data_IF_277213097612
#
_entry.id   IF_277213097612
#
_cell.length_a   1.000
_cell.length_b   1.000
_cell.length_c   1.000
_cell.angle_alpha   90.00
_cell.angle_beta   90.00
_cell.angle_gamma   90.00
#
_symmetry.space_group_name_H-M   'P 1'
#
loop_
_entity.id
_entity.type
_entity.pdbx_description
1 polymer ?
#
# COMPACT_ATOMS: atom_id res chain seq x y z
N UNK A 1 0.43 -13.72 -9.26
CA UNK A 1 1.16 -12.43 -8.38
C UNK A 1 -0.37 -11.71 -8.94
N UNK A 2 -1.60 -12.25 -8.36
CA UNK A 2 -2.76 -10.93 -8.82
C UNK A 2 -2.40 -9.44 -8.46
N UNK A 3 -3.14 -8.93 -9.39
CA UNK A 3 -3.29 -7.62 -9.49
C UNK A 3 -4.62 -6.87 -8.73
N UNK A 4 -4.69 -6.47 -7.35
CA UNK A 4 -5.81 -5.59 -7.25
C UNK A 4 -5.69 -4.37 -7.51
N UNK A 5 -6.86 -3.50 -7.97
CA UNK A 5 -7.10 -1.97 -7.67
C UNK A 5 -7.09 -1.98 -6.22
N UNK A 6 -5.93 -0.54 -6.22
CA UNK A 6 -5.42 -0.28 -5.39
C UNK A 6 -5.69 1.16 -4.42
N UNK A 7 -6.09 1.77 -5.93
CA UNK A 7 -6.47 2.99 -5.49
C UNK A 7 -7.77 3.22 -5.83
N UNK A 8 -8.68 4.09 -5.25
CA UNK A 8 -10.05 4.27 -5.39
C UNK A 8 -10.15 4.91 -6.22
N UNK A 9 -9.61 5.67 -6.76
CA UNK A 9 -9.76 6.43 -8.10
C UNK A 9 -9.06 5.66 -9.54
N UNK A 10 -10.37 6.30 -10.72
CA UNK A 10 -9.67 5.75 -12.02
C UNK A 10 -8.43 6.36 -12.29
N UNK A 11 -6.88 5.56 -12.19
CA UNK A 11 -6.01 5.81 -12.76
C UNK A 11 -6.01 5.91 -13.86
N UNK A 12 -6.99 5.81 -15.05
CA UNK A 12 -7.08 6.14 -16.78
C UNK A 12 -6.18 7.47 -17.26
N UNK A 13 -4.76 7.75 -16.66
CA UNK A 13 -4.33 8.68 -16.99
C UNK A 13 -3.32 8.47 -18.03
N UNK A 14 -3.74 8.05 -19.33
CA UNK A 14 -2.72 8.20 -20.14
C UNK A 14 -2.02 9.13 -19.70
N UNK A 15 -0.66 9.11 -20.48
CA UNK A 15 0.37 10.61 -20.59
C UNK A 15 -0.67 11.60 -21.85
N UNK A 16 0.08 12.72 -21.96
CA UNK A 16 -0.68 13.93 -23.37
C UNK A 16 0.20 13.37 -23.98
N UNK A 17 1.74 12.43 -24.41
CA UNK A 17 2.79 12.05 -25.03
C UNK A 17 1.76 10.81 -25.53
N UNK A 18 1.21 9.86 -24.75
CA UNK A 18 0.45 8.37 -24.87
C UNK A 18 -0.87 9.06 -25.90
N UNK A 19 -1.33 9.85 -25.36
CA UNK A 19 -2.29 10.49 -26.20
C UNK A 19 -2.53 10.80 -27.44
N UNK A 20 -1.08 11.69 -27.69
CA UNK A 20 -0.35 12.35 -29.45
C UNK A 20 -0.43 10.99 -30.19
N UNK A 21 0.52 10.04 -29.38
CA UNK A 21 1.15 8.47 -30.01
C UNK A 21 -0.25 8.12 -30.65
N UNK A 22 -1.37 7.84 -29.79
CA UNK A 22 -2.70 7.40 -30.00
C UNK A 22 -2.78 7.97 -31.35
N UNK A 23 -3.33 8.88 -31.28
CA UNK A 23 -4.24 9.91 -31.98
C UNK A 23 -3.19 9.87 -33.59
N UNK A 24 -2.18 10.25 -33.36
CA UNK A 24 -1.31 10.45 -34.61
C UNK A 24 -1.38 8.34 -35.67
N UNK A 25 -0.89 7.46 -34.53
CA UNK A 25 -1.17 6.52 -35.16
C UNK A 25 -2.98 6.16 -35.81
N UNK A 26 -3.65 6.49 -35.57
CA UNK A 26 -5.52 6.69 -35.51
C UNK A 26 -5.40 7.93 -37.11
N UNK A 27 -4.45 8.79 -36.90
CA UNK A 27 -4.42 9.76 -38.60
C UNK A 27 -3.71 8.77 -39.28
N UNK A 28 -2.42 8.30 -39.16
CA UNK A 28 -1.70 7.35 -40.26
C UNK A 28 -2.52 6.26 -41.13
N UNK A 29 -3.15 5.77 -40.53
CA UNK A 29 -4.12 4.63 -40.19
C UNK A 29 -5.26 5.29 -41.58
N UNK A 30 -5.72 5.99 -41.42
CA UNK A 30 -6.76 6.67 -41.85
C UNK A 30 -5.70 7.27 -43.52
N UNK A 31 -4.91 7.90 -43.55
CA UNK A 31 -3.73 8.19 -44.48
C UNK A 31 -4.18 6.77 -45.69
N UNK A 32 -3.24 6.03 -44.85
CA UNK A 32 -3.00 4.56 -45.60
C UNK A 32 -4.68 3.95 -46.47
N UNK A 33 -6.15 4.54 -46.17
CA UNK A 33 -7.40 4.11 -46.90
C UNK A 33 -7.66 5.07 -47.57
N UNK A 34 -7.21 6.52 -47.26
CA UNK A 34 -7.58 7.32 -48.28
C UNK A 34 -6.94 6.72 -49.72
N UNK A 35 -7.58 7.50 -51.31
CA UNK A 35 -7.02 7.64 -52.42
C UNK A 35 -5.89 8.38 -52.59
N UNK A 36 -4.67 8.30 -53.19
CA UNK A 36 -4.00 8.86 -53.73
C UNK A 36 -4.30 10.32 -54.01
N UNK A 37 -3.68 11.52 -53.15
CA UNK A 37 -4.41 13.21 -53.79
C UNK A 37 -5.43 13.61 -52.86
N UNK A 38 -6.03 12.86 -51.85
CA UNK A 38 -6.61 13.43 -50.76
C UNK A 38 -5.69 13.24 -49.00
N UNK A 39 -5.32 14.43 -48.80
CA UNK A 39 -4.31 14.60 -47.08
C UNK A 39 -5.25 15.11 -46.45
N UNK A 40 -6.02 14.13 -45.69
CA UNK A 40 -7.53 14.49 -44.98
C UNK A 40 -6.93 14.59 -43.46
N UNK A 41 -5.81 14.23 -43.22
CA UNK A 41 -4.96 13.80 -42.16
C UNK A 41 -5.15 15.23 -41.07
N UNK A 42 -5.34 15.29 -39.83
CA UNK A 42 -5.32 16.60 -39.13
C UNK A 42 -3.68 16.86 -38.84
N UNK A 43 -3.38 17.98 -39.06
CA UNK A 43 -2.09 19.03 -38.75
C UNK A 43 -1.66 18.29 -37.28
N UNK A 44 -0.37 18.35 -37.43
CA UNK A 44 0.35 17.84 -35.80
C UNK A 44 -0.19 18.40 -34.85
N UNK A 45 -0.15 19.81 -35.31
CA UNK A 45 -0.60 20.85 -34.03
C UNK A 45 -2.11 20.48 -33.64
N UNK A 46 -3.03 20.77 -34.49
CA UNK A 46 -4.08 20.17 -33.81
C UNK A 46 -4.52 18.21 -32.74
N UNK A 47 -3.56 17.86 -33.49
CA UNK A 47 -3.43 16.54 -32.84
C UNK A 47 -2.84 16.43 -31.23
N UNK A 48 -2.00 17.65 -31.03
CA UNK A 48 -1.20 17.83 -29.73
C UNK A 48 -2.40 18.74 -29.17
N UNK A 49 -2.91 19.81 -29.65
CA UNK A 49 -4.62 20.39 -29.18
C UNK A 49 -5.73 19.45 -28.46
N UNK A 50 -5.55 18.54 -29.48
CA UNK A 50 -6.66 17.85 -29.10
C UNK A 50 -6.42 16.83 -27.97
N UNK A 51 -5.06 16.13 -28.31
CA UNK A 51 -4.63 15.27 -26.93
C UNK A 51 -4.77 16.45 -25.41
N UNK A 52 -4.24 17.10 -25.61
CA UNK A 52 -4.12 18.44 -24.37
C UNK A 52 -6.01 18.21 -23.87
N UNK A 53 -6.94 18.22 -24.76
CA UNK A 53 -8.14 18.57 -24.25
C UNK A 53 -8.48 17.37 -23.68
N UNK A 54 -8.44 16.21 -24.59
CA UNK A 54 -8.76 14.72 -23.90
C UNK A 54 -7.80 14.80 -22.94
N UNK A 55 -7.02 15.03 -22.27
CA UNK A 55 -5.68 14.99 -21.20
C UNK A 55 -6.15 15.77 -19.78
N UNK A 56 -6.84 17.29 -20.25
CA UNK A 56 -7.24 17.80 -18.93
C UNK A 56 -8.83 17.21 -19.09
N UNK A 57 -9.70 17.00 -19.55
CA UNK A 57 -11.00 16.07 -19.68
C UNK A 57 -10.64 15.15 -18.40
N UNK A 58 -9.87 14.29 -19.21
CA UNK A 58 -9.64 12.64 -18.24
C UNK A 58 -9.48 13.25 -16.82
N UNK A 59 -8.36 14.29 -16.60
CA UNK A 59 -7.51 14.58 -15.54
C UNK A 59 -9.02 15.19 -14.58
N UNK A 60 -9.61 16.18 -14.82
CA UNK A 60 -10.79 16.59 -14.08
C UNK A 60 -11.68 15.56 -13.96
N UNK A 61 -11.83 14.39 -14.54
CA UNK A 61 -12.74 13.15 -13.97
C UNK A 61 -11.91 11.89 -13.60
N UNK A 62 -10.43 12.17 -12.52
CA UNK A 62 -9.71 11.25 -12.44
C UNK A 62 -9.85 11.30 -10.72
N UNK A 63 -10.22 12.04 -10.01
CA UNK A 63 -10.21 12.35 -8.82
C UNK A 63 -9.34 12.78 -8.33
N UNK A 64 -7.69 13.06 -9.11
CA UNK A 64 -6.73 13.44 -8.76
C UNK A 64 -6.22 14.77 -9.15
N UNK A 65 -7.70 15.78 -9.60
CA UNK A 65 -7.24 17.02 -10.64
C UNK A 65 -6.17 17.84 -9.39
N UNK A 66 -6.95 17.84 -8.27
CA UNK A 66 -6.03 18.75 -6.80
C UNK A 66 -4.59 18.41 -7.07
N UNK A 67 -4.26 17.25 -7.07
CA UNK A 67 -2.68 17.06 -6.48
C UNK A 67 -1.71 17.82 -7.80
N UNK A 68 -0.81 18.11 -6.81
CA UNK A 68 0.87 18.83 -7.86
C UNK A 68 1.20 17.51 -9.11
N UNK A 69 1.73 18.06 -10.01
CA UNK A 69 1.95 17.15 -11.23
C UNK A 69 2.89 16.16 -10.59
N UNK A 70 3.82 16.34 -9.49
CA UNK A 70 4.77 15.18 -8.90
C UNK A 70 4.09 14.34 -8.22
N UNK A 71 2.97 14.60 -7.28
CA UNK A 71 2.12 13.63 -6.52
C UNK A 71 1.58 12.81 -7.53
N UNK A 72 0.78 13.74 -8.44
CA UNK A 72 -0.27 12.59 -9.51
C UNK A 72 0.81 11.42 -10.47
N UNK A 73 2.50 12.06 -10.46
CA UNK A 73 2.92 11.27 -10.88
C UNK A 73 3.20 9.98 -10.39
N UNK A 74 3.67 10.18 -8.96
CA UNK A 74 4.35 8.82 -7.70
C UNK A 74 3.12 8.09 -7.88
N UNK A 75 1.78 8.52 -7.97
CA UNK A 75 0.27 7.30 -8.15
C UNK A 75 0.26 6.61 -9.60
N UNK A 76 0.59 7.40 -10.28
CA UNK A 76 0.43 6.98 -11.77
C UNK A 76 1.12 5.43 -12.04
N UNK A 77 2.51 5.32 -10.83
CA UNK A 77 2.76 3.90 -10.78
C UNK A 77 1.59 3.31 -10.22
N UNK A 78 0.30 3.14 -9.88
CA UNK A 78 -0.59 1.97 -9.48
C UNK A 78 -1.82 2.02 -10.62
N UNK A 79 -1.43 2.50 -11.84
CA UNK A 79 -2.45 3.06 -13.21
C UNK A 79 -3.38 1.01 -13.24
N UNK A 80 -2.35 0.38 -12.66
CA UNK A 80 -2.26 -1.10 -12.72
C UNK A 80 -2.60 -1.70 -11.66
N UNK A 81 -2.99 -1.54 -10.32
CA UNK A 81 -3.36 -1.87 -9.23
C UNK A 81 -1.55 -2.20 -8.79
N UNK A 82 -1.93 -2.77 -7.57
CA UNK A 82 -0.40 -3.25 -7.28
C UNK A 82 -0.47 -4.65 -6.64
N UNK A 83 0.92 -5.65 -7.67
CA UNK A 83 0.87 -7.26 -6.93
C UNK A 83 0.80 -7.91 -5.47
N UNK A 84 -0.44 -8.64 -5.38
CA UNK A 84 -0.41 -9.39 -3.96
C UNK A 84 0.47 -10.52 -4.61
N UNK A 85 1.87 -10.88 -2.82
CA UNK A 85 1.65 -12.32 -2.94
C UNK A 85 1.04 -12.95 -2.41
N UNK A 86 1.62 -14.51 -2.91
CA UNK A 86 0.37 -15.61 -3.32
C UNK A 86 1.54 -16.69 -2.93
N UNK A 87 0.71 -17.76 -1.91
CA UNK A 87 1.59 -19.03 -1.68
C UNK A 87 1.26 -20.04 -3.02
N UNK A 88 2.26 -20.70 -4.09
CA UNK A 88 1.96 -21.69 -4.54
C UNK A 88 1.06 -22.69 -4.31
N UNK A 89 1.52 -23.12 -3.12
CA UNK A 89 0.45 -24.47 -2.95
C UNK A 89 0.62 -24.39 -0.81
N UNK A 90 -0.06 -25.28 -0.18
CA UNK A 90 -0.03 -25.70 0.87
C UNK A 90 1.37 -25.87 1.58
N UNK A 91 2.23 -26.82 0.60
CA UNK A 91 3.17 -26.87 1.34
C UNK A 91 4.31 -25.93 1.33
N UNK A 92 4.08 -25.12 0.55
CA UNK A 92 4.90 -23.54 1.14
C UNK A 92 4.40 -23.01 2.30
N UNK A 93 3.59 -23.00 2.85
CA UNK A 93 3.31 -22.65 3.98
C UNK A 93 3.85 -23.63 5.47
N UNK A 94 3.92 -24.69 5.05
CA UNK A 94 4.76 -25.60 5.55
C UNK A 94 6.39 -25.86 5.64
N UNK A 95 6.85 -25.02 4.45
CA UNK A 95 7.81 -24.85 4.74
C UNK A 95 8.37 -23.75 5.10
N UNK A 96 7.99 -22.45 5.10
CA UNK A 96 7.95 -21.16 5.49
C UNK A 96 7.90 -21.42 7.34
N UNK A 97 6.74 -21.96 7.48
CA UNK A 97 6.44 -22.32 9.23
C UNK A 97 7.91 -23.28 10.07
N UNK A 98 8.11 -24.52 9.28
CA UNK A 98 9.22 -25.23 9.12
C UNK A 98 10.87 -24.04 9.58
N UNK A 99 10.99 -23.60 8.71
CA UNK A 99 11.92 -22.83 8.21
C UNK A 99 12.12 -21.93 9.79
N UNK A 100 11.18 -20.91 10.19
CA UNK A 100 11.29 -19.76 10.64
C UNK A 100 11.32 -21.15 12.75
N UNK A 101 10.46 -21.50 12.71
CA UNK A 101 11.16 -22.42 13.76
C UNK A 101 11.83 -23.51 13.75
N UNK A 102 12.61 -24.21 13.32
CA UNK A 102 14.07 -24.20 13.53
C UNK A 102 15.15 -23.13 13.83
N UNK A 103 15.04 -22.07 13.63
CA UNK A 103 15.70 -21.10 13.76
C UNK A 103 15.22 -20.05 15.08
N UNK A 104 13.63 -20.08 15.50
CA UNK A 104 13.26 -19.86 17.15
C UNK A 104 11.83 -20.66 16.80
N UNK A 105 12.10 -21.89 17.50
CA UNK A 105 11.51 -22.79 18.16
C UNK A 105 10.61 -22.21 19.20
N UNK A 106 11.12 -21.32 19.94
CA UNK A 106 10.25 -20.68 21.42
C UNK A 106 9.48 -20.04 20.65
N UNK A 107 9.32 -19.09 19.18
CA UNK A 107 8.11 -18.54 18.75
C UNK A 107 7.03 -19.25 18.20
N UNK A 108 7.52 -20.73 18.23
CA UNK A 108 6.57 -21.73 17.97
C UNK A 108 4.93 -21.18 17.99
N UNK A 109 4.47 -21.00 19.05
CA UNK A 109 3.23 -20.13 19.22
C UNK A 109 2.61 -18.98 17.75
N UNK A 110 3.79 -18.18 18.01
CA UNK A 110 3.05 -17.59 16.74
C UNK A 110 3.40 -17.56 15.64
N UNK A 111 4.59 -18.33 15.54
CA UNK A 111 4.64 -19.26 13.72
C UNK A 111 3.28 -20.45 13.61
N UNK A 112 2.75 -20.80 14.14
CA UNK A 112 1.44 -21.37 14.09
C UNK A 112 0.12 -20.47 13.79
N UNK A 113 0.11 -19.51 14.41
CA UNK A 113 -0.92 -19.05 13.91
C UNK A 113 -0.94 -18.30 12.72
N UNK A 114 0.35 -17.83 12.03
CA UNK A 114 0.79 -17.48 10.83
C UNK A 114 0.59 -19.03 10.01
N UNK A 115 1.16 -19.70 10.25
CA UNK A 115 0.73 -20.81 9.98
C UNK A 115 -0.53 -21.37 8.95
N UNK A 116 -1.49 -21.20 9.82
CA UNK A 116 -2.56 -21.28 10.02
C UNK A 116 -3.25 -20.54 8.65
N UNK A 117 -3.23 -19.29 9.11
CA UNK A 117 -3.20 -18.01 7.94
C UNK A 117 -2.81 -18.54 6.51
N UNK A 118 -1.82 -18.96 6.15
CA UNK A 118 -0.90 -19.28 5.08
C UNK A 118 -2.00 -20.54 4.27
N UNK A 119 -1.94 -21.21 5.34
CA UNK A 119 -2.97 -22.57 4.92
C UNK A 119 -4.27 -22.08 4.19
N UNK A 120 -5.19 -21.50 5.03
CA UNK A 120 -5.81 -20.60 4.26
C UNK A 120 -6.02 -20.16 2.96
N UNK A 121 -5.24 -19.44 3.17
CA UNK A 121 -4.72 -18.59 1.60
C UNK A 121 -4.47 -19.48 0.71
N UNK A 122 -3.67 -20.28 0.97
CA UNK A 122 -3.11 -21.32 -0.15
C UNK A 122 -4.09 -22.08 -0.46
N UNK A 123 -5.08 -22.80 0.18
CA UNK A 123 -6.37 -23.43 0.25
C UNK A 123 -7.17 -22.88 -1.02
N UNK A 124 -7.39 -21.68 -0.64
CA UNK A 124 -8.63 -21.24 -1.14
C UNK A 124 -7.58 -20.24 -2.74
N UNK A 125 -6.79 -20.48 -2.72
CA UNK A 125 -5.73 -19.48 -4.02
C UNK A 125 -5.83 -17.93 -3.89
N UNK A 126 -5.86 -17.74 -2.19
CA UNK A 126 -6.05 -16.18 -2.33
C UNK A 126 -4.35 -15.36 -2.05
N UNK A 127 -4.35 -14.52 -2.07
CA UNK A 127 -3.52 -13.27 -1.72
C UNK A 127 -3.31 -13.36 -0.17
N UNK A 128 -2.04 -13.94 0.07
CA UNK A 128 -1.59 -13.98 2.08
C UNK A 128 -2.01 -12.61 2.34
N UNK A 129 -2.99 -13.01 3.53
CA UNK A 129 -3.30 -12.33 4.22
C UNK A 129 -2.91 -12.88 6.07
N UNK A 130 -2.44 -12.10 6.72
CA UNK A 130 -2.33 -12.71 8.07
C UNK A 130 -3.26 -11.60 8.80
N UNK A 131 -4.03 -12.16 9.60
CA UNK A 131 -4.96 -11.42 10.66
C UNK A 131 -3.86 -11.02 11.46
N UNK A 132 -4.37 -9.44 12.28
CA UNK A 132 -3.41 -8.60 13.07
C UNK A 132 -3.14 -9.67 14.51
N UNK A 133 -1.77 -9.64 14.70
CA UNK A 133 -1.14 -10.69 15.39
C UNK A 133 -0.56 -9.39 16.24
N UNK A 134 -0.59 -9.92 17.74
CA UNK A 134 -0.19 -8.85 19.05
C UNK A 134 0.60 -10.18 19.45
N UNK A 135 2.37 -10.22 19.73
CA UNK A 135 3.47 -10.90 20.10
C UNK A 135 3.69 -9.88 21.47
N UNK A 136 3.01 -10.97 22.67
CA UNK A 136 3.33 -10.30 23.74
C UNK A 136 4.17 -10.96 24.83
N UNK A 137 5.44 -10.59 24.84
CA UNK A 137 6.78 -11.51 25.88
C UNK A 137 7.76 -10.56 26.37
N UNK A 138 8.94 -10.81 27.01
CA UNK A 138 9.72 -10.44 27.87
C UNK A 138 10.64 -9.11 26.58
N UNK A 139 11.47 -8.07 26.67
CA UNK A 139 12.33 -7.41 25.83
C UNK A 139 13.62 -8.74 25.89
N UNK A 140 13.52 -8.51 24.43
CA UNK A 140 15.03 -9.41 23.97
C UNK A 140 14.28 -11.11 23.52
N UNK A 141 13.23 -10.92 23.54
CA UNK A 141 13.07 -12.22 23.25
C UNK A 141 12.59 -12.88 21.94
N UNK A 142 12.85 -11.92 20.99
CA UNK A 142 13.49 -11.99 19.71
C UNK A 142 11.62 -11.29 18.31
N UNK A 143 10.77 -10.87 18.93
CA UNK A 143 9.60 -10.16 18.66
C UNK A 143 10.34 -9.03 17.07
N UNK A 144 10.81 -8.79 17.37
CA UNK A 144 10.95 -7.97 15.91
C UNK A 144 11.57 -8.90 14.95
N UNK A 145 13.01 -9.46 15.49
CA UNK A 145 13.52 -10.74 14.38
C UNK A 145 12.59 -11.35 13.70
N UNK A 146 11.34 -12.22 14.32
CA UNK A 146 10.59 -12.94 13.96
C UNK A 146 9.65 -12.42 13.04
N UNK A 147 9.26 -10.84 13.03
CA UNK A 147 8.41 -10.55 11.65
C UNK A 147 9.26 -10.37 10.91
N UNK A 148 10.72 -10.00 10.95
CA UNK A 148 11.86 -9.65 10.06
C UNK A 148 11.70 -11.04 9.06
N UNK A 149 11.66 -12.20 9.98
CA UNK A 149 12.27 -13.70 9.18
C UNK A 149 11.15 -13.41 8.33
N UNK A 150 9.88 -13.77 9.26
CA UNK A 150 8.36 -14.11 8.38
C UNK A 150 8.11 -13.22 7.07
N UNK A 151 8.56 -11.32 6.85
CA UNK A 151 8.45 -10.81 5.87
C UNK A 151 9.68 -11.32 4.83
N UNK A 152 10.60 -12.11 5.10
CA UNK A 152 11.74 -12.28 4.31
C UNK A 152 11.40 -13.70 3.99
N UNK A 153 10.70 -14.72 4.58
CA UNK A 153 10.31 -16.12 3.87
C UNK A 153 9.03 -15.74 2.91
N UNK A 154 8.06 -14.92 2.78
CA UNK A 154 7.41 -15.08 2.47
C UNK A 154 7.29 -13.13 1.29
N UNK A 155 9.07 -13.17 1.16
CA UNK A 155 9.39 -12.52 -0.18
C UNK A 155 8.54 -11.39 -0.02
N UNK A 156 7.62 -10.54 1.01
CA UNK A 156 6.93 -9.43 0.84
C UNK A 156 7.75 -8.37 1.66
N UNK A 157 7.52 -6.89 0.79
CA UNK A 157 8.33 -6.26 1.59
C UNK A 157 7.81 -5.69 2.99
N UNK A 158 8.99 -5.02 3.47
CA UNK A 158 8.71 -5.09 5.20
C UNK A 158 8.84 -3.41 5.64
N UNK A 159 8.14 -3.08 6.89
CA UNK A 159 9.24 -1.49 7.52
C UNK A 159 8.76 -2.10 8.99
N UNK A 160 9.58 -1.18 9.77
CA UNK A 160 9.34 -1.70 11.64
C UNK A 160 8.73 0.17 11.78
N UNK A 161 8.08 0.00 12.80
CA UNK A 161 7.65 1.41 13.77
C UNK A 161 7.95 1.14 14.92
N UNK A 162 8.24 1.71 16.02
CA UNK A 162 8.70 2.23 17.05
C UNK A 162 7.67 3.14 17.66
N UNK A 163 6.70 2.53 18.82
CA UNK A 163 5.41 3.57 19.30
C UNK A 163 6.27 4.48 19.93
N UNK A 164 7.63 4.42 21.05
CA UNK A 164 8.29 5.16 22.04
C UNK A 164 8.81 6.40 20.95
N UNK A 165 9.73 6.21 19.56
CA UNK A 165 10.13 7.15 18.60
C UNK A 165 8.96 7.90 18.10
N UNK A 166 7.76 7.05 17.36
CA UNK A 166 6.68 7.69 15.98
C UNK A 166 5.91 7.33 17.47
N UNK A 167 5.31 8.23 18.48
CA UNK A 167 4.31 8.64 19.30
C UNK A 167 2.87 9.23 18.31
N UNK A 168 3.37 10.16 17.42
CA UNK A 168 2.55 10.23 16.62
C UNK A 168 2.00 9.17 15.66
N UNK A 169 0.80 8.94 15.15
CA UNK A 169 0.49 8.12 14.11
C UNK A 169 0.57 8.42 12.72
N UNK A 170 0.55 9.82 12.75
CA UNK A 170 1.05 10.43 11.63
C UNK A 170 2.23 10.03 10.59
N UNK A 171 3.02 9.45 11.45
CA UNK A 171 4.13 8.25 10.60
C UNK A 171 3.84 7.68 10.09
N UNK A 172 2.68 6.86 10.32
CA UNK A 172 2.21 5.59 9.44
C UNK A 172 1.18 5.94 8.70
N UNK A 173 0.55 6.88 9.16
CA UNK A 173 -1.23 7.40 8.19
C UNK A 173 -0.88 8.42 7.17
N UNK A 174 0.68 9.33 7.70
CA UNK A 174 0.45 10.87 6.93
C UNK A 174 -0.32 11.44 7.56
N UNK A 175 0.61 13.09 7.06
CA UNK A 175 -0.08 14.30 7.78
C UNK A 175 -0.72 15.11 6.56
N UNK A 176 -2.09 15.98 6.60
CA UNK A 176 -2.76 16.17 6.05
C UNK A 176 -2.04 17.46 5.08
N UNK A 177 -2.48 16.93 3.71
CA UNK A 177 -2.14 18.58 3.06
C UNK A 177 -2.33 19.71 3.45
N UNK A 178 -1.15 20.41 3.57
CA UNK A 178 -1.78 22.07 3.71
C UNK A 178 -0.76 22.77 4.48
N UNK A 179 -0.47 21.72 5.70
CA UNK A 179 0.71 21.83 6.68
C UNK A 179 2.01 21.50 5.90
N UNK A 180 2.35 22.67 6.68
CA UNK A 180 4.69 22.79 6.04
C UNK A 180 4.84 21.30 6.30
N UNK A 181 4.90 20.68 7.04
CA UNK A 181 5.38 19.14 6.68
C UNK A 181 4.80 18.10 6.37
N UNK A 182 3.58 18.82 5.99
CA UNK A 182 2.85 16.95 4.76
C UNK A 182 3.25 16.20 3.97
N UNK A 183 3.15 15.29 4.45
CA UNK A 183 4.28 13.83 3.96
C UNK A 183 2.98 12.89 4.13
N UNK A 184 3.37 11.80 2.72
CA UNK A 184 2.91 10.04 2.96
C UNK A 184 2.86 10.05 4.29
N UNK A 185 2.38 8.69 5.09
CA UNK A 185 2.30 7.95 5.44
C UNK A 185 3.54 6.39 4.97
N UNK A 186 4.25 6.45 6.29
CA UNK A 186 5.75 5.39 5.92
C UNK A 186 4.89 3.84 5.24
N UNK A 187 3.72 3.38 5.83
CA UNK A 187 3.02 2.34 5.30
C UNK A 187 2.69 2.26 3.89
N UNK A 188 1.93 3.81 3.27
CA UNK A 188 1.30 4.08 2.00
C UNK A 188 3.13 3.89 0.99
N UNK A 189 3.57 4.43 1.35
CA UNK A 189 4.99 5.07 0.62
C UNK A 189 5.90 3.27 0.75
N UNK A 190 5.55 2.49 1.60
CA UNK A 190 6.82 1.20 1.49
C UNK A 190 5.68 0.37 0.23
N UNK A 191 4.08 0.49 0.38
CA UNK A 191 3.36 -0.29 -1.05
C UNK A 191 3.42 0.39 -2.31
N UNK A 192 3.79 2.28 -2.35
CA UNK A 192 4.55 2.58 -3.22
C UNK A 192 5.75 2.28 -4.40
N UNK A 193 6.75 2.16 -3.16
CA UNK A 193 8.19 2.04 -3.50
C UNK A 193 8.07 0.60 -4.18
N UNK A 194 7.43 -0.51 -3.24
CA UNK A 194 7.54 -1.76 -4.01
C UNK A 194 6.30 -2.85 -4.90
N UNK A 195 5.32 -1.45 -4.75
CA UNK A 195 4.03 -2.10 -5.86
C UNK A 195 3.55 -3.36 -5.37
N UNK A 196 3.58 -3.89 -4.34
CA UNK A 196 2.95 -5.14 -3.73
C UNK A 196 2.08 -4.29 -2.00
N UNK A 197 0.69 -4.86 -2.48
CA UNK A 197 0.34 -4.50 -1.53
C UNK A 197 -0.51 -5.36 -0.18
N UNK A 198 0.49 -6.02 0.03
CA UNK A 198 0.52 -7.23 1.19
C UNK A 198 2.02 -7.16 1.94
N UNK A 199 2.70 -5.86 2.42
CA UNK A 199 3.52 -6.07 3.02
C UNK A 199 3.20 -6.09 4.77
N UNK A 200 4.25 -6.88 5.26
CA UNK A 200 4.29 -7.12 6.45
C UNK A 200 4.85 -5.31 7.28
N UNK A 201 4.04 -5.06 8.48
CA UNK A 201 4.15 -3.60 9.01
C UNK A 201 4.42 -4.64 10.46
N UNK A 202 5.65 -4.27 11.02
CA UNK A 202 5.76 -4.40 12.24
C UNK A 202 5.93 -3.22 13.68
N UNK A 203 5.12 -2.69 14.42
CA UNK A 203 4.99 -1.54 15.25
C UNK A 203 5.20 -2.65 16.57
N UNK A 204 6.29 -1.87 17.05
CA UNK A 204 6.92 -2.09 18.47
C UNK A 204 6.67 -1.47 19.21
N UNK A 205 6.77 -2.27 20.89
CA UNK A 205 6.21 -1.28 22.12
C UNK A 205 5.41 -0.09 21.92
N UNK A 206 3.60 -1.43 21.09
CA UNK A 206 2.56 -0.50 21.21
C UNK A 206 1.79 -0.03 22.70
N UNK A 207 2.29 -1.13 23.75
CA UNK A 207 1.71 -0.76 24.98
C UNK A 207 2.40 0.81 25.51
N UNK A 208 3.31 1.66 25.07
CA UNK A 208 3.88 2.90 25.62
C UNK A 208 3.07 3.56 24.59
N UNK A 209 2.39 3.74 23.35
CA UNK A 209 2.03 4.63 22.54
C UNK A 209 1.03 5.69 23.34
N UNK A 210 0.29 4.76 23.86
CA UNK A 210 -0.87 5.53 25.07
C UNK A 210 -0.36 6.48 26.05
N UNK A 211 1.08 6.67 26.39
CA UNK A 211 1.74 7.48 27.91
C UNK A 211 2.35 8.62 27.35
N UNK A 212 2.21 9.09 25.64
CA UNK A 212 2.13 10.30 25.14
C UNK A 212 1.19 11.60 25.43
N UNK A 213 1.08 11.96 26.78
CA UNK A 213 0.30 13.01 27.12
C UNK A 213 0.55 14.23 26.49
N UNK A 214 0.06 14.21 25.20
CA UNK A 214 0.59 16.16 24.95
C UNK A 214 0.12 17.04 26.06
N UNK A 215 0.66 18.03 26.18
CA UNK A 215 0.25 18.48 26.59
C UNK A 215 -0.76 19.97 26.38
N UNK A 216 -1.69 19.46 25.31
CA UNK A 216 -2.20 20.53 24.88
C UNK A 216 -3.57 19.47 24.26
N UNK A 217 -4.07 18.40 25.19
CA UNK A 217 -5.25 18.21 25.53
C UNK A 217 -6.06 17.04 23.44
N UNK A 218 -5.27 17.22 22.85
CA UNK A 218 -5.67 16.50 21.42
C UNK A 218 -4.32 14.73 21.41
N UNK A 219 -3.97 14.23 22.43
CA UNK A 219 -3.34 13.36 22.02
C UNK A 219 -3.23 12.54 20.69
N UNK A 220 -2.06 12.54 19.78
CA UNK A 220 -2.60 12.22 18.82
C UNK A 220 -1.73 10.58 18.40
N UNK A 221 -2.45 9.40 19.23
CA UNK A 221 -2.07 8.39 19.75
C UNK A 221 -1.86 7.34 18.20
N UNK A 222 -0.60 6.90 18.33
CA UNK A 222 -0.39 5.91 17.10
C UNK A 222 -1.55 5.09 17.42
N UNK A 223 -2.14 4.04 18.15
CA UNK A 223 -3.19 3.33 19.04
C UNK A 223 -4.32 3.51 17.82
N UNK A 224 -5.05 4.63 18.25
CA UNK A 224 -6.31 5.33 17.72
C UNK A 224 -6.00 5.51 16.19
N UNK A 225 -4.72 5.70 15.35
CA UNK A 225 -4.46 6.00 13.97
C UNK A 225 -4.01 4.72 13.57
N UNK A 226 -4.03 3.65 14.42
CA UNK A 226 -4.05 2.19 13.78
C UNK A 226 -5.31 1.30 13.89
N UNK A 227 -5.92 1.78 14.69
CA UNK A 227 -7.62 1.63 14.70
C UNK A 227 -8.45 1.32 13.35
N UNK A 228 -8.61 2.13 12.35
CA UNK A 228 -9.14 2.05 11.05
C UNK A 228 -8.42 0.90 10.13
N UNK A 229 -6.98 0.54 10.12
CA UNK A 229 -6.03 0.09 9.47
C UNK A 229 -6.10 -1.63 9.99
N UNK A 230 -6.53 -1.83 11.07
CA UNK A 230 -6.80 -3.25 11.42
C UNK A 230 -7.82 -3.87 11.02
N UNK A 231 -8.69 -3.05 10.91
CA UNK A 231 -10.33 -3.50 10.36
C UNK A 231 -9.92 -3.91 8.96
N UNK A 232 -10.82 -4.81 8.30
CA UNK A 232 -10.95 -4.77 7.23
C UNK A 232 -11.72 -4.02 6.24
N UNK A 233 -12.72 -3.94 6.50
CA UNK A 233 -13.63 -3.49 5.58
C UNK A 233 -13.62 -1.81 6.08
N UNK A 234 -12.70 -1.04 6.94
CA UNK A 234 -12.47 0.42 7.87
C UNK A 234 -11.61 0.53 6.29
N UNK A 235 -10.41 -0.74 6.69
CA UNK A 235 -8.91 0.14 5.91
C UNK A 235 -9.26 -0.21 3.92
N UNK A 236 -10.20 -1.28 3.53
CA UNK A 236 -10.24 -0.61 1.85
C UNK A 236 -10.62 0.54 1.41
N UNK A 237 -11.29 1.18 2.86
CA UNK A 237 -11.66 2.20 2.05
C UNK A 237 -11.10 3.52 2.80
N UNK A 238 -10.11 3.49 3.63
CA UNK A 238 -8.97 3.98 3.65
C UNK A 238 -8.45 5.60 3.43
N UNK A 239 -8.88 6.75 4.00
CA UNK A 239 -8.36 8.05 2.86
C UNK A 239 -7.24 8.35 3.20
N UNK A 240 -6.09 8.81 2.51
CA UNK A 240 -4.63 8.97 2.39
C UNK A 240 -4.81 10.81 3.38
N UNK A 241 -4.15 11.44 4.25
CA UNK A 241 -4.33 12.60 4.68
C UNK A 241 -3.71 13.73 3.83
N UNK A 242 -2.24 12.77 3.19
CA UNK A 242 -1.34 14.05 1.80
C UNK A 242 -2.39 13.71 0.67
N UNK A 243 -2.15 12.81 -0.06
CA UNK A 243 -2.74 12.94 -0.99
C UNK A 243 -4.79 13.09 -1.30
N UNK A 244 -5.59 12.95 -0.31
CA UNK A 244 -6.61 13.16 -0.24
C UNK A 244 -7.54 12.64 -0.66
N UNK A 245 -7.00 10.81 -1.13
CA UNK A 245 -7.54 10.16 -1.98
C UNK A 245 -7.98 8.81 -1.22
N UNK A 246 -8.81 7.64 -1.44
CA UNK A 246 -9.05 6.47 -0.76
C UNK A 246 -7.84 5.06 -1.55
N UNK A 247 -7.57 4.68 -0.85
CA UNK A 247 -6.32 3.00 -0.99
C UNK A 247 -7.05 1.97 -0.50
N UNK A 248 -6.67 1.02 -0.87
CA UNK A 248 -7.12 -0.76 -0.10
C UNK A 248 -6.30 -0.58 0.49
N UNK A 249 -6.27 -0.18 1.72
CA UNK A 249 -4.75 -0.88 2.64
C UNK A 249 -5.58 -2.32 3.70
N UNK A 250 -6.05 -2.39 3.16
CA UNK A 250 -6.90 -4.25 3.77
C UNK A 250 -5.75 -5.28 3.88
N UNK A 251 -4.76 -5.01 3.13
CA UNK A 251 -3.78 -6.56 2.81
C UNK A 251 -2.82 -6.20 3.46
N UNK A 252 -2.49 -5.08 4.48
CA UNK A 252 -1.29 -5.03 4.95
C UNK A 252 -1.37 -6.13 6.27
N UNK A 253 -0.29 -6.62 6.63
CA UNK A 253 -0.26 -7.48 7.27
C UNK A 253 0.68 -6.90 9.05
N UNK A 254 -0.38 -7.00 9.80
CA UNK A 254 0.10 -6.19 10.57
C UNK A 254 0.49 -6.95 12.02
N UNK A 255 1.86 -6.98 12.59
CA UNK A 255 2.29 -7.34 13.88
C UNK A 255 2.96 -6.48 14.48
N UNK A 256 1.84 -6.66 15.80
CA UNK A 256 1.91 -5.35 16.81
C UNK A 256 3.37 -6.74 18.13
N UNK A 257 3.73 -5.42 18.87
CA UNK A 257 4.47 -6.26 19.93
C UNK A 257 4.61 -5.25 20.97
N UNK A 258 4.52 -6.12 21.97
CA UNK A 258 4.22 -5.72 23.24
C UNK A 258 4.98 -6.53 24.51
N UNK A 259 5.35 -5.51 25.44
CA UNK A 259 6.06 -6.70 26.61
C UNK A 259 5.04 -6.68 27.57
N UNK A 260 3.87 -6.80 27.77
CA UNK A 260 3.06 -6.88 28.59
C UNK A 260 1.58 -6.14 28.06
N UNK A 261 0.70 -6.91 28.46
CA UNK A 261 -0.67 -6.19 28.25
C UNK A 261 -1.30 -4.66 28.81
N UNK A 262 -0.53 -4.81 29.82
CA UNK A 262 -0.81 -3.25 30.64
C UNK A 262 -0.62 -2.41 29.60
N UNK A 263 -1.46 -1.32 30.14
CA UNK A 263 -1.37 -0.08 28.96
C UNK A 263 -1.79 -0.10 27.83
N UNK A 264 -1.97 -1.22 27.31
CA UNK A 264 -3.16 -1.53 25.68
C UNK A 264 -4.10 -0.97 26.03
N UNK A 265 -5.22 -0.31 25.00
CA UNK A 265 -6.42 0.23 25.27
C UNK A 265 -7.38 -1.01 25.46
#
# INVERSE_FOLDING_TARGET
>A
MARIPFIAVRLRLESEDDIIARLRAVAERRRRRTPEGEDDAPPYRDLVQQAREIFARRRKRSGISHLRKEDAARLAVLKHGVALVELPNPHAADTIAAAIQAEMPWMAPATTLVWHALQRAALERAPIRIPPLLLVGPPGIGKSFWARRLASHLRVPEMAVEATSENAGFGITGLQAGWGSARTGRALELILQHRVGNPVVFVDEIEKAGRATATSGAAFDLAAALLPLLEPETARAWTCPYFRVGFDMSRISWILAANSLRGLP
#
